data_IF_351762274648
#
_entry.id   IF_351762274648
#
_cell.length_a   1.000
_cell.length_b   1.000
_cell.length_c   1.000
_cell.angle_alpha   90.00
_cell.angle_beta   90.00
_cell.angle_gamma   90.00
#
_symmetry.space_group_name_H-M   'P 1'
#
loop_
_entity.id
_entity.type
_entity.pdbx_description
1 polymer ?
#
# COMPACT_ATOMS: atom_id res chain seq x y z
N UNK A 1 4.43 -4.51 13.62
CA UNK A 1 3.09 -4.71 13.20
C UNK A 1 2.45 -3.30 13.42
N UNK A 2 1.37 -3.45 11.83
CA UNK A 2 0.88 -2.37 11.26
C UNK A 2 -0.63 -2.40 11.93
N UNK A 3 -1.14 -1.41 11.37
CA UNK A 3 -2.59 -0.94 11.99
C UNK A 3 -3.08 -0.13 10.75
N UNK A 4 -4.71 -0.07 11.46
CA UNK A 4 -5.08 0.75 10.40
C UNK A 4 -4.86 2.52 10.60
N UNK A 5 -4.74 2.95 9.20
CA UNK A 5 -4.35 4.63 9.10
C UNK A 5 -2.69 4.10 8.81
N UNK A 6 -1.70 3.61 8.89
CA UNK A 6 -0.19 3.19 8.62
C UNK A 6 -0.03 3.72 7.33
N UNK A 7 0.72 4.02 6.76
CA UNK A 7 1.31 4.24 5.53
C UNK A 7 2.34 2.97 5.01
N UNK A 8 2.74 2.45 4.07
CA UNK A 8 3.40 1.17 3.72
C UNK A 8 3.74 1.64 2.27
N UNK A 9 5.02 1.07 2.01
CA UNK A 9 5.37 0.75 1.23
C UNK A 9 5.70 -1.04 0.08
N UNK A 10 5.54 -0.99 -0.44
CA UNK A 10 5.33 -2.61 -1.35
C UNK A 10 6.75 -2.69 -1.79
N UNK A 11 7.17 -3.84 -2.17
CA UNK A 11 8.12 -4.13 -2.93
C UNK A 11 7.79 -3.92 -4.45
N UNK A 12 6.98 -3.72 -5.43
CA UNK A 12 6.40 -3.44 -6.07
C UNK A 12 5.61 -1.84 -6.55
N UNK A 13 5.98 -0.93 -6.81
CA UNK A 13 5.41 0.34 -7.07
C UNK A 13 4.19 -0.30 -7.67
N UNK A 14 3.35 0.84 -7.21
CA UNK A 14 1.97 1.09 -8.29
C UNK A 14 2.33 1.57 -9.38
N UNK A 15 1.46 0.63 -10.34
CA UNK A 15 1.69 1.37 -11.88
C UNK A 15 1.03 2.57 -11.87
N UNK A 16 0.21 3.10 -11.07
CA UNK A 16 0.13 5.05 -11.38
C UNK A 16 1.28 5.43 -11.48
N UNK A 17 1.45 6.90 -12.09
CA UNK A 17 2.28 8.14 -12.31
C UNK A 17 1.88 9.31 -11.50
N UNK A 18 3.13 9.87 -10.65
CA UNK A 18 2.18 11.18 -9.54
C UNK A 18 2.92 12.23 -10.75
N UNK A 19 1.98 13.02 -10.91
CA UNK A 19 1.67 13.98 -11.96
C UNK A 19 2.97 14.97 -12.34
N UNK A 20 3.00 15.10 -10.50
CA UNK A 20 4.18 16.19 -10.22
C UNK A 20 6.06 15.63 -10.45
N UNK A 21 5.46 14.42 -10.04
CA UNK A 21 7.18 14.28 -10.28
C UNK A 21 7.60 13.31 -11.34
N UNK A 22 6.48 12.50 -12.23
CA UNK A 22 6.66 11.97 -13.03
C UNK A 22 7.12 10.51 -12.42
N UNK A 23 7.28 10.29 -11.23
CA UNK A 23 7.81 8.79 -10.65
C UNK A 23 6.51 7.86 -9.82
N UNK A 24 6.78 6.58 -10.26
CA UNK A 24 5.57 5.64 -9.64
C UNK A 24 5.37 5.81 -8.24
N UNK A 25 3.95 5.70 -7.80
CA UNK A 25 3.34 5.97 -6.62
C UNK A 25 3.97 4.71 -6.05
N UNK A 26 4.14 4.47 -4.44
CA UNK A 26 4.12 3.29 -3.75
C UNK A 26 4.27 3.88 -2.42
N UNK A 27 3.11 4.84 -2.01
CA UNK A 27 2.63 4.83 -0.81
C UNK A 27 1.08 4.47 -0.42
N UNK A 28 0.96 3.65 0.26
CA UNK A 28 -0.26 2.95 0.40
C UNK A 28 -0.81 2.84 1.71
N UNK A 29 -2.27 3.46 2.51
CA UNK A 29 -2.33 3.49 3.58
C UNK A 29 -3.55 1.98 3.75
N UNK A 30 -3.25 1.82 4.98
CA UNK A 30 -4.02 0.73 5.38
C UNK A 30 -4.94 1.21 5.88
N UNK A 31 -6.03 0.51 5.12
CA UNK A 31 -7.80 0.72 5.72
C UNK A 31 -8.33 -0.25 6.35
N UNK A 32 -7.46 -1.46 5.93
CA UNK A 32 -8.62 -2.90 6.68
C UNK A 32 -7.25 -3.77 7.47
N UNK A 33 -6.84 -3.97 8.23
CA UNK A 33 -6.53 -5.01 9.14
C UNK A 33 -7.52 -6.05 9.23
N UNK A 34 -7.12 -7.63 9.05
CA UNK A 34 -7.82 -9.07 9.34
C UNK A 34 -7.25 -9.90 8.62
N UNK A 35 -7.93 -11.21 8.93
CA UNK A 35 -7.38 -11.75 7.51
C UNK A 35 -6.95 -11.88 5.79
N UNK A 36 -7.77 -10.63 5.78
CA UNK A 36 -7.40 -9.77 4.51
C UNK A 36 -7.35 -8.41 4.80
N UNK A 37 -5.83 -7.88 4.21
CA UNK A 37 -5.50 -6.53 4.84
C UNK A 37 -5.98 -5.45 3.19
N UNK A 38 -6.43 -4.73 3.17
CA UNK A 38 -7.04 -3.97 2.03
C UNK A 38 -6.06 -2.34 1.96
N UNK A 39 -5.26 -2.04 1.03
CA UNK A 39 -4.72 -0.96 0.88
C UNK A 39 -5.15 -0.33 0.06
N UNK A 40 -5.06 1.11 0.34
CA UNK A 40 -5.36 2.27 -0.36
C UNK A 40 -4.39 2.97 -1.15
N UNK A 41 -3.99 2.95 -2.73
CA UNK A 41 -2.71 3.89 -3.30
C UNK A 41 -3.30 5.70 -2.58
N UNK A 42 -2.19 6.49 -1.25
CA UNK A 42 -2.20 8.03 -1.26
C UNK A 42 -2.20 8.65 -2.57
N UNK A 43 -2.31 8.36 -3.70
CA UNK A 43 -1.94 9.27 -5.09
C UNK A 43 -3.21 9.31 -6.27
N UNK A 44 -3.89 8.11 -6.15
CA UNK A 44 -4.82 7.82 -7.28
C UNK A 44 -6.39 7.18 -6.32
N UNK A 45 -6.29 7.14 -5.33
CA UNK A 45 -7.16 6.25 -4.42
C UNK A 45 -7.60 4.61 -4.77
N UNK A 46 -6.52 3.98 -5.91
CA UNK A 46 -7.21 2.96 -6.47
C UNK A 46 -7.10 1.54 -4.71
N UNK A 47 -7.73 0.92 -5.04
CA UNK A 47 -7.85 -0.16 -3.70
C UNK A 47 -7.35 -1.54 -3.71
N UNK A 48 -6.55 -1.90 -3.24
CA UNK A 48 -6.45 -3.64 -3.25
C UNK A 48 -6.59 -4.62 -1.96
N UNK A 49 -7.09 -5.44 -2.19
CA UNK A 49 -7.22 -6.18 -1.19
C UNK A 49 -6.78 -7.35 -1.45
N UNK A 50 -5.80 -8.08 -0.40
CA UNK A 50 -5.03 -9.01 -0.78
C UNK A 50 -4.73 -10.33 0.77
N UNK A 51 -4.93 -11.16 0.82
CA UNK A 51 -4.63 -12.23 2.04
C UNK A 51 -3.65 -11.45 2.92
N UNK A 52 -3.53 -11.91 4.44
CA UNK A 52 -2.42 -11.59 4.83
C UNK A 52 -0.96 -12.02 4.40
N UNK A 53 -0.72 -13.28 4.61
CA UNK A 53 0.04 -13.74 3.74
C UNK A 53 0.61 -13.19 2.75
N UNK A 54 0.02 -12.47 1.73
CA UNK A 54 0.72 -12.10 0.08
C UNK A 54 1.28 -10.95 0.86
N UNK A 55 0.20 -10.33 1.82
CA UNK A 55 0.57 -8.92 2.37
C UNK A 55 1.58 -8.44 2.67
N UNK A 56 2.09 -10.10 3.35
CA UNK A 56 3.40 -9.87 4.53
C UNK A 56 4.71 -10.10 3.54
N UNK A 57 4.60 -10.75 2.56
CA UNK A 57 5.34 -11.14 1.17
C UNK A 57 5.72 -10.28 0.88
N UNK A 58 4.75 -9.01 -0.43
CA UNK A 58 4.84 -7.98 -0.52
C UNK A 58 5.24 -6.88 -0.24
N UNK A 59 4.96 -6.79 1.15
CA UNK A 59 5.24 -5.60 2.10
C UNK A 59 6.77 -5.22 1.98
N UNK A 60 7.37 -4.33 1.86
CA UNK A 60 8.85 -3.80 2.22
C UNK A 60 8.41 -3.33 3.61
N UNK A 61 8.57 -2.16 3.82
CA UNK A 61 8.68 -1.37 4.99
C UNK A 61 7.23 -0.69 5.44
N UNK A 62 7.25 -0.18 6.71
CA UNK A 62 6.31 0.90 7.29
C UNK A 62 6.97 1.90 7.05
N UNK A 63 6.20 2.76 6.98
CA UNK A 63 6.78 4.43 6.49
C UNK A 63 6.25 5.66 7.53
N UNK A 64 4.84 5.19 8.11
CA UNK A 64 4.25 6.09 8.61
C UNK A 64 3.28 5.24 9.40
#
# INVERSE_FOLDING_TARGET
MYQVGNFVEMKKPHACTIKSTGKKANRWEITRVGADIKIKCSNCDHVVMMGRYDFDRKMNKIID
#
